data_IF_834782479536
#
_entry.id   IF_834782479536
#
_cell.length_a   1.000
_cell.length_b   1.000
_cell.length_c   1.000
_cell.angle_alpha   90.00
_cell.angle_beta   90.00
_cell.angle_gamma   90.00
#
_symmetry.space_group_name_H-M   'P 1'
#
loop_
_entity.id
_entity.type
_entity.pdbx_description
1 polymer ?
#
# COMPACT_ATOMS: atom_id res chain seq x y z
N UNK A 1 15.05 -9.22 -15.73
CA UNK A 1 13.76 -8.80 -15.53
C UNK A 1 12.73 -10.03 -15.37
N UNK A 2 13.84 -11.37 -15.13
CA UNK A 2 12.78 -12.36 -15.81
C UNK A 2 12.38 -13.52 -14.62
N UNK A 3 13.36 -13.47 -13.77
CA UNK A 3 13.20 -14.77 -12.49
C UNK A 3 12.04 -14.81 -11.65
N UNK A 4 11.01 -13.72 -11.55
CA UNK A 4 10.20 -13.14 -10.63
C UNK A 4 8.83 -14.16 -11.12
N UNK A 5 8.40 -14.03 -12.51
CA UNK A 5 7.17 -14.23 -13.29
C UNK A 5 7.67 -15.95 -13.49
N UNK A 6 8.91 -16.45 -13.02
CA UNK A 6 8.69 -18.26 -13.53
C UNK A 6 8.41 -19.16 -12.36
N UNK A 7 8.99 -18.18 -11.17
CA UNK A 7 8.20 -18.96 -9.73
C UNK A 7 6.64 -18.74 -9.72
N UNK A 8 6.07 -17.28 -9.77
CA UNK A 8 4.58 -17.45 -9.85
C UNK A 8 3.72 -17.84 -10.59
N UNK A 9 4.08 -18.30 -12.14
CA UNK A 9 3.57 -19.14 -12.97
C UNK A 9 3.78 -20.75 -12.49
N UNK A 10 4.91 -21.06 -11.90
CA UNK A 10 5.16 -22.51 -10.90
C UNK A 10 3.80 -22.98 -9.98
N UNK A 11 3.60 -21.76 -9.25
CA UNK A 11 2.68 -21.32 -8.01
C UNK A 11 1.06 -21.39 -8.58
N UNK A 12 1.22 -20.73 -9.66
CA UNK A 12 -0.04 -20.81 -10.32
C UNK A 12 -0.58 -22.05 -11.02
N UNK A 13 0.63 -22.42 -12.02
CA UNK A 13 0.24 -23.98 -12.10
C UNK A 13 -0.32 -25.37 -11.00
N UNK A 14 0.66 -25.14 -10.15
CA UNK A 14 0.22 -25.93 -8.96
C UNK A 14 -1.41 -26.05 -8.25
N UNK A 15 -1.57 -24.70 -8.40
CA UNK A 15 -3.27 -24.58 -8.04
C UNK A 15 -4.33 -24.43 -9.15
N UNK A 16 -3.93 -25.06 -10.17
CA UNK A 16 -4.88 -24.81 -11.35
C UNK A 16 -5.21 -23.54 -11.97
N UNK A 17 -4.74 -22.84 -11.85
CA UNK A 17 -4.59 -20.71 -11.78
C UNK A 17 -3.37 -20.64 -12.76
N UNK A 18 -4.04 -19.27 -13.76
CA UNK A 18 -3.23 -19.12 -14.72
C UNK A 18 -2.64 -18.17 -14.25
N UNK A 19 -1.66 -17.57 -13.94
CA UNK A 19 -1.07 -15.59 -13.42
C UNK A 19 -2.20 -15.22 -14.08
N UNK A 20 -2.37 -14.65 -15.28
CA UNK A 20 -3.61 -13.87 -15.79
C UNK A 20 -4.77 -13.93 -14.78
N UNK A 21 -5.54 -15.35 -14.73
CA UNK A 21 -6.12 -15.75 -14.01
C UNK A 21 -6.33 -15.13 -12.20
N UNK A 22 -5.14 -15.02 -11.79
CA UNK A 22 -4.92 -15.00 -10.46
C UNK A 22 -4.62 -13.44 -9.82
N UNK A 23 -3.86 -12.03 -11.18
CA UNK A 23 -4.27 -10.93 -11.16
C UNK A 23 -5.71 -10.47 -11.86
N UNK A 24 -6.30 -11.05 -12.39
CA UNK A 24 -7.85 -10.63 -12.34
C UNK A 24 -8.14 -10.82 -11.43
N UNK A 25 -8.71 -12.25 -10.34
CA UNK A 25 -9.65 -12.17 -9.31
C UNK A 25 -8.89 -10.81 -8.14
N UNK A 26 -7.51 -10.76 -7.94
CA UNK A 26 -6.44 -9.78 -7.34
C UNK A 26 -6.80 -8.42 -7.57
N UNK A 27 -6.64 -8.30 -8.79
CA UNK A 27 -7.44 -6.74 -9.08
C UNK A 27 -9.28 -6.56 -9.06
N UNK A 28 -10.14 -7.66 -9.06
CA UNK A 28 -11.14 -7.49 -8.53
C UNK A 28 -11.32 -6.99 -6.79
N UNK A 29 -10.98 -8.01 -6.34
CA UNK A 29 -10.94 -7.69 -5.06
C UNK A 29 -10.14 -6.46 -4.46
N UNK A 30 -9.25 -6.27 -5.20
CA UNK A 30 -8.72 -4.83 -4.23
C UNK A 30 -9.78 -3.55 -5.02
N UNK A 31 -10.10 -3.93 -6.15
CA UNK A 31 -10.71 -2.87 -6.43
C UNK A 31 -12.50 -2.96 -5.73
N UNK A 32 -13.33 -4.02 -5.19
CA UNK A 32 -14.30 -4.03 -4.57
C UNK A 32 -14.03 -3.97 -3.15
N UNK A 33 -12.48 -3.90 -2.41
CA UNK A 33 -12.10 -3.30 -1.28
C UNK A 33 -12.32 -1.58 -1.29
N UNK A 34 -11.47 -1.28 -2.75
CA UNK A 34 -11.51 -0.05 -2.71
C UNK A 34 -13.31 1.12 -3.08
N UNK A 35 -13.91 -0.12 -3.46
CA UNK A 35 -15.49 0.44 -3.52
C UNK A 35 -16.16 0.83 -2.39
N UNK A 36 -15.49 -0.38 -1.26
CA UNK A 36 -15.92 -0.29 0.46
C UNK A 36 -15.25 0.53 1.02
N UNK A 37 -13.95 1.57 0.52
CA UNK A 37 -13.28 2.39 0.95
C UNK A 37 -13.99 3.52 2.08
N UNK A 38 -15.36 4.20 1.48
CA UNK A 38 -16.22 5.03 2.21
C UNK A 38 -16.61 4.11 3.21
N UNK A 39 -17.83 2.69 3.11
CA UNK A 39 -17.80 1.99 4.43
C UNK A 39 -16.88 1.60 5.49
N UNK A 40 -15.84 1.22 5.17
CA UNK A 40 -14.82 0.53 5.37
C UNK A 40 -14.47 1.26 6.79
N UNK A 41 -13.46 2.83 5.83
CA UNK A 41 -13.34 3.90 6.27
C UNK A 41 -13.55 4.57 6.56
N UNK A 42 -14.77 3.92 8.06
CA UNK A 42 -14.63 5.08 9.05
C UNK A 42 -14.47 6.09 9.21
N UNK A 43 -13.75 7.19 8.84
CA UNK A 43 -12.79 8.27 9.54
C UNK A 43 -13.26 9.26 11.01
N UNK A 44 -13.93 9.22 10.28
CA UNK A 44 -15.18 9.49 11.91
C UNK A 44 -14.92 9.14 13.02
N UNK A 45 -15.07 8.08 12.61
CA UNK A 45 -15.14 6.94 13.66
C UNK A 45 -13.68 5.91 14.44
N UNK A 46 -12.42 6.56 13.71
CA UNK A 46 -10.88 6.17 14.12
C UNK A 46 -10.92 6.36 15.54
N UNK A 47 -11.59 7.25 16.31
CA UNK A 47 -11.14 7.71 17.80
C UNK A 47 -12.24 7.19 18.73
N UNK A 48 -13.55 6.23 18.14
CA UNK A 48 -14.41 5.75 18.63
C UNK A 48 -13.60 4.42 19.90
N UNK A 49 -13.88 4.98 21.43
CA UNK A 49 -13.62 4.19 22.19
C UNK A 49 -12.06 4.82 22.61
N UNK A 50 -11.87 5.56 22.26
CA UNK A 50 -10.30 6.77 22.42
C UNK A 50 -10.72 7.36 23.41
N UNK A 51 -9.69 7.49 24.75
CA UNK A 51 -10.14 8.22 25.85
C UNK A 51 -9.91 10.00 25.27
N UNK A 52 -10.87 10.72 25.48
CA UNK A 52 -11.65 11.83 25.13
C UNK A 52 -9.84 12.52 25.51
N UNK A 53 -9.25 12.17 26.41
CA UNK A 53 -7.88 13.18 27.59
C UNK A 53 -6.49 12.87 26.94
N UNK A 54 -6.46 12.15 25.99
CA UNK A 54 -5.02 11.89 26.03
C UNK A 54 -4.71 12.60 24.29
N UNK A 55 -3.41 13.08 24.83
CA UNK A 55 -2.70 12.82 23.25
C UNK A 55 -2.14 11.89 23.19
N UNK A 56 -2.53 11.94 22.03
CA UNK A 56 -2.40 10.36 20.55
C UNK A 56 -0.74 10.31 20.70
N UNK A 57 -0.26 8.79 21.37
CA UNK A 57 1.47 8.72 20.30
C UNK A 57 0.60 7.78 19.51
N UNK A 58 0.93 7.99 18.03
CA UNK A 58 1.20 7.93 16.63
C UNK A 58 2.25 7.13 16.59
N UNK A 59 2.18 5.96 16.13
CA UNK A 59 3.48 5.45 14.98
C UNK A 59 3.08 5.67 13.62
N UNK A 60 4.50 5.97 12.95
CA UNK A 60 4.48 6.47 11.47
C UNK A 60 4.71 5.28 10.72
N UNK A 61 4.33 4.73 9.73
CA UNK A 61 4.94 3.72 8.91
C UNK A 61 5.00 4.35 7.28
N UNK A 62 6.32 4.18 6.41
CA UNK A 62 5.79 4.24 5.52
C UNK A 62 5.83 3.54 4.29
N UNK A 63 4.47 3.08 3.84
CA UNK A 63 4.26 2.34 2.82
C UNK A 63 4.11 2.43 1.58
N UNK A 64 4.49 1.95 0.72
CA UNK A 64 5.06 2.12 -1.24
C UNK A 64 3.63 1.30 -1.53
N UNK A 65 3.36 2.49 -1.98
CA UNK A 65 1.91 1.57 -3.16
C UNK A 65 2.64 1.43 -4.49
N UNK A 66 2.46 0.72 -4.95
CA UNK A 66 2.83 0.52 -6.68
C UNK A 66 1.94 1.37 -7.26
N UNK A 67 2.45 2.25 -8.21
CA UNK A 67 1.96 2.60 -9.36
C UNK A 67 2.04 2.50 -10.54
N UNK A 68 0.70 2.25 -11.41
CA UNK A 68 1.57 1.89 -13.08
C UNK A 68 2.15 3.14 -13.59
N UNK A 69 3.35 2.09 -14.20
CA UNK A 69 4.19 3.07 -14.80
C UNK A 69 3.63 3.20 -16.15
N UNK A 70 4.81 4.83 -16.59
CA UNK A 70 4.84 4.91 -18.19
C UNK A 70 5.67 4.37 -18.47
N UNK A 71 5.82 2.98 -18.93
CA UNK A 71 6.13 2.27 -19.87
C UNK A 71 7.39 3.04 -20.72
N UNK A 72 6.76 4.07 -21.54
CA UNK A 72 7.43 5.46 -22.58
C UNK A 72 8.67 6.08 -21.70
N UNK A 73 8.61 6.37 -20.27
CA UNK A 73 9.37 6.85 -20.06
C UNK A 73 10.06 6.51 -18.29
N UNK A 74 10.86 6.00 -18.16
CA UNK A 74 11.66 5.60 -16.99
C UNK A 74 11.55 6.59 -16.56
N UNK A 75 11.21 6.87 -14.74
CA UNK A 75 11.75 7.24 -14.02
C UNK A 75 12.41 6.71 -12.64
N UNK A 76 13.28 6.91 -12.60
CA UNK A 76 14.48 6.12 -11.50
C UNK A 76 13.56 6.93 -10.35
N UNK A 77 13.26 8.16 -10.03
CA UNK A 77 13.21 9.09 -8.43
C UNK A 77 11.80 7.89 -8.22
N UNK A 78 10.72 7.39 -9.14
CA UNK A 78 9.46 6.54 -8.50
C UNK A 78 9.61 5.11 -7.82
N UNK A 79 11.07 4.74 -8.13
CA UNK A 79 11.31 3.44 -8.30
C UNK A 79 11.74 3.23 -6.65
N UNK A 80 10.84 2.49 -6.20
CA UNK A 80 10.91 2.15 -4.75
C UNK A 80 11.95 0.82 -4.31
N UNK A 81 12.74 1.21 -3.30
CA UNK A 81 13.58 0.18 -3.05
C UNK A 81 12.66 -0.97 -2.29
N UNK A 82 11.78 -1.03 -1.80
CA UNK A 82 11.47 -2.36 -1.49
C UNK A 82 10.19 -2.95 -2.70
N UNK A 83 9.56 -2.31 -3.60
CA UNK A 83 8.72 -2.76 -4.43
C UNK A 83 9.81 -3.41 -5.50
N UNK A 84 10.75 -2.43 -6.10
CA UNK A 84 11.86 -2.34 -7.16
C UNK A 84 10.65 -2.19 -8.11
N UNK A 85 9.74 -1.54 -8.13
CA UNK A 85 8.29 -0.50 -9.13
C UNK A 85 8.51 0.60 -8.69
N UNK A 86 7.92 1.24 -9.68
CA UNK A 86 6.95 2.83 -9.33
C UNK A 86 6.13 2.51 -8.70
N UNK A 87 6.47 3.64 -7.47
CA UNK A 87 5.27 3.73 -6.44
C UNK A 87 5.14 5.31 -6.12
N UNK A 88 3.99 5.02 -5.23
CA UNK A 88 4.26 6.37 -4.41
C UNK A 88 4.04 6.18 -3.21
N UNK A 89 4.77 6.72 -1.97
CA UNK A 89 4.80 6.23 -0.60
C UNK A 89 3.63 7.39 0.11
N UNK A 90 3.51 6.56 0.64
CA UNK A 90 2.52 7.53 2.01
C UNK A 90 3.31 7.22 3.29
N UNK A 91 3.09 7.99 4.16
CA UNK A 91 3.07 8.26 5.70
C UNK A 91 1.44 7.48 6.47
N UNK A 92 1.64 6.35 6.65
CA UNK A 92 0.26 5.79 7.55
C UNK A 92 0.35 5.88 9.07
N UNK A 93 -0.17 6.34 9.89
CA UNK A 93 -0.35 7.23 10.89
C UNK A 93 -1.51 6.45 11.89
N UNK A 94 -0.86 5.21 12.18
CA UNK A 94 -1.50 4.25 13.14
C UNK A 94 -1.76 4.60 14.61
N UNK A 95 -2.75 4.49 15.53
CA UNK A 95 -3.11 4.60 17.01
C UNK A 95 -2.32 3.78 17.46
N UNK A 96 -1.66 4.05 18.46
CA UNK A 96 -0.64 3.54 19.59
C UNK A 96 -1.51 2.53 20.45
N UNK A 97 -2.74 2.92 20.75
CA UNK A 97 -3.43 2.67 21.44
C UNK A 97 -4.98 2.14 21.02
N UNK A 98 -4.88 2.19 20.01
CA UNK A 98 -6.31 1.61 19.05
C UNK A 98 -5.71 1.01 17.88
N UNK A 99 -6.28 -0.07 17.24
CA UNK A 99 -5.83 -0.39 15.79
C UNK A 99 -6.12 0.40 14.76
N UNK A 100 -6.93 1.78 14.98
CA UNK A 100 -7.12 2.80 13.99
C UNK A 100 -6.02 3.12 13.27
N UNK A 101 -6.12 3.12 11.98
CA UNK A 101 -5.37 4.30 11.16
C UNK A 101 -6.17 5.74 11.51
N UNK A 102 -5.34 6.45 12.38
CA UNK A 102 -5.94 8.19 12.30
C UNK A 102 -5.25 9.25 11.74
N UNK A 103 -4.40 9.09 10.46
CA UNK A 103 -3.90 10.24 9.51
C UNK A 103 -3.45 8.99 8.54
N UNK A 104 -3.53 9.86 6.84
CA UNK A 104 -2.84 9.50 6.11
C UNK A 104 -2.39 10.84 5.49
N UNK A 105 -0.82 10.71 4.93
CA UNK A 105 -0.19 11.61 4.17
C UNK A 105 0.70 11.49 3.00
N UNK A 106 0.59 12.06 2.32
CA UNK A 106 1.15 11.89 0.51
C UNK A 106 0.15 12.22 0.05
N UNK A 107 0.59 11.97 -1.27
CA UNK A 107 1.66 10.91 -1.87
C UNK A 107 2.75 11.13 -1.81
N UNK A 108 3.88 11.18 -1.62
CA UNK A 108 5.07 11.17 -2.28
C UNK A 108 6.03 10.45 -3.50
N UNK A 109 6.78 10.92 -3.84
CA UNK A 109 8.09 9.96 -4.81
C UNK A 109 8.79 9.01 -4.05
N UNK A 110 8.43 7.20 -3.70
CA UNK A 110 8.65 6.49 -3.42
C UNK A 110 10.64 6.28 -3.38
N UNK A 111 10.96 6.66 -4.30
CA UNK A 111 12.56 6.23 -4.71
C UNK A 111 13.33 7.39 -3.92
N UNK A 112 12.58 8.59 -4.05
CA UNK A 112 12.90 9.83 -3.26
C UNK A 112 13.05 9.94 -2.26
N UNK A 113 12.04 9.28 -1.56
CA UNK A 113 11.40 9.66 0.19
C UNK A 113 11.96 8.03 0.80
N UNK A 114 13.16 7.61 1.44
CA UNK A 114 13.63 6.34 2.16
C UNK A 114 12.69 6.57 3.16
N UNK A 115 12.33 5.71 4.08
CA UNK A 115 11.73 5.96 5.13
C UNK A 115 12.60 6.31 6.44
N UNK A 116 13.87 6.50 6.58
CA UNK A 116 14.77 7.73 7.07
C UNK A 116 14.76 9.08 6.88
N UNK A 117 13.53 9.34 5.98
CA UNK A 117 12.99 10.98 5.95
C UNK A 117 11.89 11.02 6.56
N UNK A 118 11.03 9.89 6.83
CA UNK A 118 9.52 10.11 7.71
C UNK A 118 10.38 10.49 8.94
N UNK A 119 9.74 11.96 9.20
CA UNK A 119 10.38 12.82 10.41
C UNK A 119 11.68 13.87 10.02
#
# INVERSE_FOLDING_TARGET
MMKNNERQRKLAAAFGVSTDTFRYYANRFAYAISSLKSAVICWYKRFMGAPASNEYFVSIDGTDFHRQEDYTKFNPQLCSHKTKRPAYRYDILVSTSSPAIVGINGPFIAGSNPDLKIF
#
